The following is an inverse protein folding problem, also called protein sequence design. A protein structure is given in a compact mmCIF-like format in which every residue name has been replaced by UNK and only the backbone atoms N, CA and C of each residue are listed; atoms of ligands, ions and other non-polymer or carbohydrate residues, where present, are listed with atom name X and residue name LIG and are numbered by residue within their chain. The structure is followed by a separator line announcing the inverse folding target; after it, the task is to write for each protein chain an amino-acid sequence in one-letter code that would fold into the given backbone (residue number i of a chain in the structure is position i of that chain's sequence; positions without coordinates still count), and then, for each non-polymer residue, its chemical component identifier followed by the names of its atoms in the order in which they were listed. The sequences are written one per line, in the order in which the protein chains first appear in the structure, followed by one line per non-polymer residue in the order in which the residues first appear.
data_IF_567392121141
#
_entry.id   IF_567392121141
#
_cell.length_a   1.000
_cell.length_b   1.000
_cell.length_c   1.000
_cell.angle_alpha   90.00
_cell.angle_beta   90.00
_cell.angle_gamma   90.00
#
_symmetry.space_group_name_H-M   'P 1'
#
loop_
_entity.id
_entity.type
_entity.pdbx_description
1 polymer ?
#
# COMPACT_ATOMS: atom_id res chain seq x y z
N UNK A 1 67.15 3.42 -6.32
CA UNK A 1 66.35 4.52 -8.01
C UNK A 1 66.53 3.48 -8.87
N UNK A 2 65.90 2.60 -9.09
CA UNK A 2 66.13 1.62 -10.15
C UNK A 2 65.28 0.50 -10.87
N UNK A 3 64.96 0.70 -12.10
CA UNK A 3 63.82 -0.24 -13.13
C UNK A 3 62.98 -0.11 -13.10
N UNK A 4 62.87 0.29 -15.15
CA UNK A 4 61.55 -0.08 -15.72
C UNK A 4 60.92 -1.17 -15.97
N UNK A 5 59.80 -1.30 -16.84
CA UNK A 5 59.57 -2.32 -17.94
C UNK A 5 58.12 -1.71 -18.25
N UNK A 6 57.45 -1.81 -19.36
CA UNK A 6 57.02 -2.02 -19.99
C UNK A 6 55.67 -3.22 -20.04
N UNK A 7 54.38 -3.35 -20.19
CA UNK A 7 53.46 -3.98 -19.85
C UNK A 7 51.78 -3.92 -20.33
N UNK A 8 51.34 -4.57 -21.38
CA UNK A 8 50.16 -4.34 -21.71
C UNK A 8 49.08 -5.20 -21.26
N UNK A 9 47.87 -5.03 -22.20
CA UNK A 9 46.83 -5.39 -21.21
C UNK A 9 45.23 -5.40 -21.07
N UNK A 10 44.05 -5.37 -21.15
CA UNK A 10 43.09 -6.02 -21.14
C UNK A 10 42.56 -5.36 -19.78
N UNK A 11 41.49 -4.58 -19.78
CA UNK A 11 40.05 -4.64 -19.74
C UNK A 11 39.15 -5.44 -18.60
N UNK A 12 38.77 -4.73 -17.81
CA UNK A 12 36.76 -4.95 -18.03
C UNK A 12 36.74 -3.85 -16.84
N UNK A 13 35.80 -3.64 -17.46
CA UNK A 13 34.44 -2.18 -16.80
C UNK A 13 34.02 -2.78 -15.51
N UNK A 14 33.53 -2.32 -14.07
CA UNK A 14 32.07 -2.12 -14.78
C UNK A 14 31.87 -1.06 -12.95
N UNK A 15 30.84 -0.32 -13.53
CA UNK A 15 30.51 1.18 -12.87
C UNK A 15 29.17 0.82 -11.83
N UNK A 16 29.74 1.52 -10.44
CA UNK A 16 28.29 1.63 -9.52
C UNK A 16 28.55 3.14 -9.08
N UNK A 17 27.83 4.32 -9.83
CA UNK A 17 27.86 5.61 -9.33
C UNK A 17 26.72 5.84 -8.15
N UNK A 18 27.41 5.73 -7.24
CA UNK A 18 26.78 6.09 -6.07
C UNK A 18 26.61 7.19 -6.03
N UNK A 19 25.37 8.06 -5.26
CA UNK A 19 25.14 9.12 -4.65
C UNK A 19 24.98 10.02 -5.39
N UNK A 20 23.55 10.90 -5.10
CA UNK A 20 23.35 11.82 -4.02
C UNK A 20 21.53 12.01 -4.43
N UNK A 21 20.62 12.29 -3.32
CA UNK A 21 21.29 13.00 -1.96
C UNK A 21 20.21 13.17 -1.49
N UNK A 22 19.76 13.46 -0.03
CA UNK A 22 18.82 14.13 0.63
C UNK A 22 17.50 13.28 1.67
N UNK A 23 17.85 13.48 2.80
CA UNK A 23 17.01 12.22 3.17
C UNK A 23 15.74 12.89 3.58
N UNK A 24 14.90 12.24 3.97
CA UNK A 24 13.66 12.22 5.00
C UNK A 24 13.55 10.57 5.30
N UNK A 25 13.22 10.66 6.71
CA UNK A 25 12.44 9.30 7.19
C UNK A 25 12.38 8.13 6.95
N UNK A 26 13.18 7.45 7.87
CA UNK A 26 12.96 6.02 7.51
C UNK A 26 11.25 5.79 8.46
N UNK A 27 10.30 5.68 7.08
CA UNK A 27 9.08 4.71 7.11
C UNK A 27 9.68 3.44 7.20
N UNK A 28 9.74 2.63 8.97
CA UNK A 28 9.76 1.14 8.84
C UNK A 28 8.99 0.47 7.57
N UNK A 29 9.19 -0.02 6.48
CA UNK A 29 8.31 -0.91 5.46
C UNK A 29 8.77 -2.29 6.64
N UNK A 30 7.66 -2.95 7.30
CA UNK A 30 7.75 -3.02 8.38
C UNK A 30 6.72 -4.10 7.82
N UNK A 31 8.09 -5.19 7.13
CA UNK A 31 7.19 -6.67 6.35
C UNK A 31 6.64 -6.34 5.30
N UNK A 32 7.20 -6.54 4.26
CA UNK A 32 6.10 -7.34 3.27
C UNK A 32 5.81 -8.69 4.11
N UNK A 33 4.99 -8.89 4.68
CA UNK A 33 4.39 -9.60 4.82
C UNK A 33 2.95 -10.61 4.04
N UNK A 34 3.40 -11.75 3.60
CA UNK A 34 2.26 -12.93 2.92
C UNK A 34 0.69 -12.24 3.31
N UNK A 35 0.27 -10.90 3.62
CA UNK A 35 -0.56 -11.03 4.17
C UNK A 35 -1.83 -10.85 3.07
N UNK A 36 -2.92 -11.44 3.17
CA UNK A 36 -4.06 -11.60 2.10
C UNK A 36 -4.53 -10.06 1.87
N UNK A 37 -4.83 -9.20 0.78
CA UNK A 37 -5.81 -8.26 0.80
C UNK A 37 -6.78 -8.50 0.98
N UNK A 38 -7.55 -7.57 1.41
CA UNK A 38 -9.17 -7.98 1.33
C UNK A 38 -9.58 -6.09 1.09
N UNK A 39 -10.59 -6.50 -0.16
CA UNK A 39 -11.45 -4.75 -0.55
C UNK A 39 -12.55 -4.81 -0.20
N UNK A 40 -12.66 -3.75 0.69
CA UNK A 40 -13.87 -3.83 1.69
C UNK A 40 -14.94 -2.76 0.52
N UNK A 41 -15.72 -2.40 -0.03
CA UNK A 41 -16.48 -1.42 -0.93
C UNK A 41 -17.36 -0.74 0.48
N UNK A 42 -17.55 0.25 0.35
CA UNK A 42 -17.94 1.34 1.43
C UNK A 42 -18.75 2.23 0.74
N UNK A 43 -19.05 3.37 1.36
CA UNK A 43 -19.84 4.11 0.69
C UNK A 43 -18.85 5.80 0.64
N UNK A 44 -19.50 6.55 0.10
CA UNK A 44 -18.60 7.62 0.03
C UNK A 44 -19.08 8.41 0.38
N UNK A 45 -20.84 8.62 0.90
CA UNK A 45 -21.45 10.05 1.15
C UNK A 45 -22.52 9.71 2.46
N UNK A 46 -22.51 8.26 3.08
CA UNK A 46 -23.28 7.52 3.90
C UNK A 46 -23.18 7.95 5.50
N UNK A 47 -22.94 8.98 5.75
CA UNK A 47 -23.00 9.49 7.36
C UNK A 47 -23.73 8.83 8.28
N UNK A 48 -23.54 8.92 9.38
CA UNK A 48 -22.65 8.82 9.89
C UNK A 48 -21.27 6.96 9.95
N UNK A 49 -22.32 6.49 8.96
CA UNK A 49 -21.19 5.02 8.71
C UNK A 49 -19.91 4.91 7.78
N UNK A 50 -19.95 5.40 6.65
CA UNK A 50 -19.23 5.32 5.77
C UNK A 50 -19.08 6.44 4.87
N UNK A 51 -18.03 7.45 4.71
CA UNK A 51 -18.18 8.28 4.01
C UNK A 51 -16.34 8.30 3.55
N UNK A 52 -16.24 9.13 2.59
CA UNK A 52 -14.89 10.16 2.74
C UNK A 52 -14.60 11.13 3.18
N UNK A 53 -13.94 11.68 3.75
CA UNK A 53 -13.57 12.85 4.74
C UNK A 53 -12.81 13.81 3.96
N UNK A 54 -13.01 15.48 4.05
CA UNK A 54 -12.41 16.50 3.66
C UNK A 54 -10.79 16.30 3.44
N UNK A 55 -9.44 15.36 3.93
CA UNK A 55 -8.60 14.51 3.46
C UNK A 55 -8.48 13.73 2.44
N UNK A 56 -9.91 12.87 1.57
CA UNK A 56 -9.75 11.99 1.22
C UNK A 56 -9.62 10.48 1.83
N UNK A 57 -10.11 10.61 3.01
CA UNK A 57 -9.65 9.43 3.82
C UNK A 57 -11.20 8.66 3.92
N UNK A 58 -11.69 7.46 4.18
CA UNK A 58 -12.88 6.98 4.39
C UNK A 58 -12.69 6.76 6.02
N UNK A 59 -14.16 6.92 6.69
CA UNK A 59 -13.97 7.69 7.68
C UNK A 59 -15.88 7.22 8.24
N UNK A 60 -15.94 6.97 9.50
CA UNK A 60 -17.45 6.76 10.06
C UNK A 60 -17.28 5.14 10.49
N UNK A 61 -18.30 4.80 11.18
CA UNK A 61 -18.63 4.21 12.23
C UNK A 61 -18.34 2.74 11.36
N UNK A 62 -18.56 2.23 10.02
CA UNK A 62 -18.73 1.48 9.59
C UNK A 62 -17.20 1.11 9.49
N UNK A 63 -16.40 2.26 9.02
CA UNK A 63 -14.96 2.35 8.80
C UNK A 63 -14.27 1.95 9.66
N UNK A 64 -14.44 2.36 11.06
CA UNK A 64 -13.83 2.01 12.28
C UNK A 64 -13.69 0.91 12.76
N UNK A 65 -14.67 0.33 12.61
CA UNK A 65 -15.18 -1.12 12.70
C UNK A 65 -13.95 -2.02 11.90
N UNK A 66 -13.95 -2.04 10.81
CA UNK A 66 -13.25 -2.53 9.95
C UNK A 66 -11.90 -2.00 10.09
N UNK A 67 -11.26 -1.08 10.05
CA UNK A 67 -10.47 -0.32 10.65
C UNK A 67 -9.42 -1.08 12.24
N UNK A 68 -10.52 -1.26 12.92
CA UNK A 68 -10.45 -2.11 14.08
C UNK A 68 -10.14 -3.63 14.08
N UNK A 69 -10.88 -4.10 12.93
CA UNK A 69 -10.65 -5.57 12.54
C UNK A 69 -8.92 -5.92 12.14
N UNK A 70 -8.68 -4.55 10.68
CA UNK A 70 -7.55 -5.16 10.41
C UNK A 70 -6.38 -4.82 11.19
N UNK A 71 -6.32 -4.14 12.69
CA UNK A 71 -5.34 -3.96 13.69
C UNK A 71 -4.84 -5.40 14.44
N UNK A 72 -6.04 -6.10 14.38
CA UNK A 72 -6.29 -7.42 15.31
C UNK A 72 -5.77 -8.71 14.16
N UNK A 73 -6.30 -8.92 12.90
CA UNK A 73 -6.19 -9.53 12.02
C UNK A 73 -5.13 -9.76 10.73
N UNK A 74 -3.22 -9.68 11.34
CA UNK A 74 -2.67 -9.53 11.16
C UNK A 74 -2.17 -10.43 9.49
N UNK A 75 -2.51 -11.51 9.53
CA UNK A 75 -2.79 -12.11 8.52
C UNK A 75 -3.48 -11.66 6.92
N UNK A 76 -3.93 -9.94 7.64
CA UNK A 76 -5.22 -9.60 6.36
C UNK A 76 -4.55 -8.20 6.13
N UNK A 77 -4.81 -7.49 5.18
CA UNK A 77 -4.82 -6.17 4.97
C UNK A 77 -6.13 -5.94 4.35
N UNK A 78 -6.56 -4.70 5.11
CA UNK A 78 -8.17 -4.49 4.49
C UNK A 78 -7.97 -2.89 4.08
N UNK A 79 -8.84 -2.78 2.72
CA UNK A 79 -8.19 -1.32 1.61
C UNK A 79 -9.93 -1.24 1.40
N UNK A 80 -10.67 -0.17 1.03
CA UNK A 80 -11.59 0.40 1.16
C UNK A 80 -11.62 1.27 -0.27
N UNK A 81 -13.14 0.55 -1.09
CA UNK A 81 -13.19 0.77 -2.43
C UNK A 81 -14.98 1.48 -1.95
N UNK A 82 -15.00 2.79 -2.19
CA UNK A 82 -16.57 3.51 -1.91
C UNK A 82 -16.88 3.29 -3.40
N UNK A 83 -18.23 3.39 -3.40
CA UNK A 83 -19.54 3.50 -4.30
C UNK A 83 -20.40 4.00 -3.79
N UNK A 84 -21.65 3.68 -4.34
CA UNK A 84 -23.15 4.19 -4.48
C UNK A 84 -23.95 2.36 -3.93
N UNK A 85 -24.83 2.07 -2.96
CA UNK A 85 -24.99 1.13 -2.61
C UNK A 85 -25.35 0.10 -3.15
N UNK A 86 -26.15 0.42 -4.38
CA UNK A 86 -26.49 -0.59 -5.90
C UNK A 86 -25.01 -1.11 -6.07
N UNK A 87 -23.73 -0.38 -6.57
CA UNK A 87 -22.81 -0.83 -7.01
C UNK A 87 -21.69 -1.33 -6.14
N UNK A 88 -21.91 -0.89 -5.06
CA UNK A 88 -20.81 -1.77 -3.57
C UNK A 88 -21.31 -3.55 -3.95
N UNK A 89 -23.38 -3.72 -4.04
CA UNK A 89 -23.59 -5.04 -4.42
C UNK A 89 -22.99 -5.35 -5.47
N UNK A 90 -23.41 -4.79 -6.39
CA UNK A 90 -23.25 -5.49 -8.04
C UNK A 90 -20.94 -5.91 -8.09
N UNK A 91 -20.45 -5.04 -7.25
CA UNK A 91 -18.92 -5.18 -6.86
C UNK A 91 -18.78 -6.55 -6.07
N UNK A 92 -19.47 -6.87 -5.07
CA UNK A 92 -19.44 -7.80 -4.28
C UNK A 92 -19.66 -8.94 -5.17
N UNK A 93 -21.10 -9.04 -6.10
CA UNK A 93 -21.32 -10.24 -6.55
C UNK A 93 -20.16 -10.55 -8.16
N UNK A 94 -19.63 -10.10 -8.51
CA UNK A 94 -18.05 -9.55 -9.22
C UNK A 94 -17.31 -9.84 -8.62
N UNK A 95 -16.97 -10.10 -7.56
CA UNK A 95 -15.69 -10.03 -6.61
C UNK A 95 -14.52 -8.93 -6.69
N UNK A 96 -15.14 -8.06 -7.62
CA UNK A 96 -14.13 -6.65 -7.22
C UNK A 96 -13.54 -6.19 -6.11
N UNK A 97 -14.97 -6.64 -5.10
CA UNK A 97 -14.60 -6.45 -3.41
C UNK A 97 -15.04 -7.72 -3.02
N UNK A 98 -14.15 -8.17 -1.76
CA UNK A 98 -14.60 -9.12 -0.76
C UNK A 98 -15.35 -9.26 0.43
N UNK A 99 -15.51 -8.13 0.33
CA UNK A 99 -16.44 -7.85 1.82
C UNK A 99 -17.00 -6.21 1.68
N UNK A 100 -18.14 -6.50 2.08
CA UNK A 100 -18.83 -4.93 2.34
C UNK A 100 -19.43 -4.22 3.51
N UNK A 101 -19.29 -3.54 4.03
CA UNK A 101 -19.62 -2.28 5.10
C UNK A 101 -20.15 -1.08 4.72
N UNK A 102 -21.40 -0.82 5.01
CA UNK A 102 -21.65 0.20 4.32
C UNK A 102 -22.75 1.45 5.19
N UNK A 103 -23.80 0.79 5.80
CA UNK A 103 -24.67 1.32 7.23
C UNK A 103 -25.57 0.16 7.38
#
# INVERSE_FOLDING_TARGET
MKRTILGASTLVTLLVLGACGSSSADTASSGASDATEIKVGTGNEALPYAYLDENGEYDGYDVAVVKAIDEKLTDYTFTFEGADFPTTLSNLESNKVQMAAYE
#
